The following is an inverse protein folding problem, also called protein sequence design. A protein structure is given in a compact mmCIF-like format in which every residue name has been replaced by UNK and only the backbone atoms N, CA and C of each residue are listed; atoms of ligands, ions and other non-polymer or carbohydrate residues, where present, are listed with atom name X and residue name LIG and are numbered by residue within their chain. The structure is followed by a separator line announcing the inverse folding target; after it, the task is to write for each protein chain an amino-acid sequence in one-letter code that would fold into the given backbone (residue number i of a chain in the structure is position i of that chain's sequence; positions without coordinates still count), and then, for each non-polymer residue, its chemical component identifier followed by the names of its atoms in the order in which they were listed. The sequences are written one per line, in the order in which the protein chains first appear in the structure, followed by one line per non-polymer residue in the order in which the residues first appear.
data_IF_208489810094
#
_entry.id   IF_208489810094
#
_cell.length_a   1.000
_cell.length_b   1.000
_cell.length_c   1.000
_cell.angle_alpha   90.00
_cell.angle_beta   90.00
_cell.angle_gamma   90.00
#
_symmetry.space_group_name_H-M   'P 1'
#
loop_
_entity.id
_entity.type
_entity.pdbx_description
1 polymer ?
#
# COMPACT_ATOMS: atom_id res chain seq x y z
N UNK A 1 22.09 37.05 -8.07
CA UNK A 1 21.52 36.10 -7.49
C UNK A 1 20.53 34.84 -8.36
N UNK A 2 20.58 34.07 -8.49
CA UNK A 2 19.28 33.36 -9.74
C UNK A 2 19.15 32.44 -8.96
N UNK A 3 17.29 32.79 -9.24
CA UNK A 3 16.92 31.73 -8.48
C UNK A 3 16.87 30.45 -9.93
N UNK A 4 17.38 29.60 -9.05
CA UNK A 4 16.81 28.10 -9.42
C UNK A 4 15.63 27.85 -9.81
N UNK A 5 14.90 27.95 -11.00
CA UNK A 5 13.51 27.87 -10.82
C UNK A 5 13.76 25.66 -11.29
N UNK A 6 13.55 24.96 -10.80
CA UNK A 6 13.35 23.46 -11.33
C UNK A 6 12.47 23.25 -11.99
N UNK A 7 12.70 23.01 -13.30
CA UNK A 7 11.92 22.53 -14.58
C UNK A 7 11.56 21.76 -14.19
N UNK A 8 10.42 21.09 -13.89
CA UNK A 8 9.55 19.37 -13.91
C UNK A 8 9.47 19.89 -15.49
N UNK A 9 9.66 18.52 -15.83
CA UNK A 9 9.78 18.51 -17.73
C UNK A 9 8.14 17.58 -17.34
N UNK A 10 7.74 17.28 -18.81
CA UNK A 10 6.38 17.05 -18.58
C UNK A 10 6.69 15.11 -18.07
N UNK A 11 5.80 15.22 -16.73
CA UNK A 11 5.34 14.15 -16.25
C UNK A 11 4.44 13.60 -16.96
N UNK A 12 4.91 12.26 -17.45
CA UNK A 12 3.09 11.19 -17.86
C UNK A 12 3.04 10.35 -16.43
N UNK A 13 2.03 11.17 -15.79
CA UNK A 13 2.30 10.52 -14.57
C UNK A 13 1.01 9.41 -14.69
N UNK A 14 1.23 8.44 -14.02
CA UNK A 14 0.02 7.02 -13.60
C UNK A 14 -0.18 7.01 -12.60
N UNK A 15 -1.42 6.72 -12.36
CA UNK A 15 -2.41 6.48 -11.08
C UNK A 15 -2.46 4.80 -10.84
N UNK A 16 -2.37 4.33 -10.16
CA UNK A 16 -2.62 2.74 -9.79
C UNK A 16 -3.49 2.86 -8.61
N UNK A 17 -4.86 2.74 -8.79
CA UNK A 17 -6.10 2.17 -7.79
C UNK A 17 -6.28 0.52 -7.85
N UNK A 18 -5.93 0.84 -6.41
CA UNK A 18 -6.82 -0.62 -5.64
C UNK A 18 -7.64 -0.38 -4.74
N UNK A 19 -8.98 -1.24 -5.24
CA UNK A 19 -9.93 -1.08 -4.55
C UNK A 19 -10.39 -2.40 -4.13
N UNK A 20 -11.08 -2.65 -3.16
CA UNK A 20 -11.64 -3.87 -2.63
C UNK A 20 -12.91 -4.07 -2.30
N UNK A 21 -13.88 -4.37 -3.33
CA UNK A 21 -15.16 -4.72 -2.70
C UNK A 21 -15.32 -5.86 -2.59
N UNK A 22 -16.68 -5.53 -1.57
CA UNK A 22 -16.98 -7.06 -1.90
C UNK A 22 -18.19 -7.65 -2.91
N UNK A 23 -17.76 -8.79 -3.84
CA UNK A 23 -18.71 -9.42 -4.76
C UNK A 23 -19.89 -9.61 -4.52
N UNK A 24 -21.15 -9.41 -4.19
CA UNK A 24 -22.42 -9.99 -3.79
C UNK A 24 -23.64 -9.61 -5.08
N UNK A 25 -23.58 -10.30 -6.37
CA UNK A 25 -24.52 -10.18 -7.22
C UNK A 25 -26.16 -10.25 -6.61
N UNK A 26 -26.65 -8.98 -6.18
CA UNK A 26 -28.01 -8.65 -6.28
C UNK A 26 -29.29 -9.62 -5.79
N UNK A 27 -30.45 -8.50 -5.26
CA UNK A 27 -31.49 -8.61 -5.34
C UNK A 27 -32.14 -7.34 -6.27
N UNK A 28 -32.76 -7.63 -7.02
CA UNK A 28 -33.96 -6.92 -7.11
C UNK A 28 -33.96 -5.85 -6.76
N UNK A 29 -33.74 -4.14 -7.47
CA UNK A 29 -34.24 -3.05 -7.37
C UNK A 29 -34.39 -1.83 -8.18
N UNK A 30 -35.59 -2.38 -8.47
CA UNK A 30 -36.97 -1.34 -8.88
C UNK A 30 -36.53 0.31 -8.64
N UNK A 31 -35.64 0.85 -9.81
CA UNK A 31 -35.14 2.07 -9.16
C UNK A 31 -37.14 3.00 -8.60
N UNK A 32 -37.24 3.74 -7.49
CA UNK A 32 -37.93 4.28 -7.48
C UNK A 32 -37.55 5.29 -5.90
N UNK A 33 -37.89 6.67 -6.19
CA UNK A 33 -36.91 7.63 -5.50
C UNK A 33 -37.22 7.58 -3.87
N UNK A 34 -36.12 8.32 -3.09
CA UNK A 34 -36.05 8.45 -1.89
C UNK A 34 -35.64 7.30 -0.88
N UNK A 35 -34.53 7.18 -0.83
CA UNK A 35 -33.83 6.07 0.69
C UNK A 35 -32.60 6.43 0.34
N UNK A 36 -31.46 7.09 0.95
CA UNK A 36 -30.12 7.04 0.80
C UNK A 36 -29.70 5.52 1.30
N UNK A 37 -29.15 4.39 0.64
CA UNK A 37 -28.92 3.32 1.01
C UNK A 37 -27.58 3.80 1.79
N UNK A 38 -27.30 3.72 2.96
CA UNK A 38 -26.18 4.57 3.50
C UNK A 38 -25.11 3.14 3.70
N UNK A 39 -24.37 3.16 2.87
CA UNK A 39 -23.49 1.53 3.31
C UNK A 39 -22.63 2.65 3.71
N UNK A 40 -22.71 1.99 5.17
CA UNK A 40 -21.52 2.43 6.25
C UNK A 40 -20.10 1.89 6.34
N UNK A 41 -19.53 2.40 5.82
CA UNK A 41 -18.02 1.70 5.79
C UNK A 41 -17.08 2.26 7.12
N UNK A 42 -17.81 1.68 8.25
CA UNK A 42 -17.18 2.42 9.70
C UNK A 42 -15.80 2.57 10.22
N UNK A 43 -15.17 1.78 8.74
CA UNK A 43 -13.61 1.31 8.86
C UNK A 43 -13.04 2.16 7.76
N UNK A 44 -13.71 2.91 6.65
CA UNK A 44 -13.30 3.42 5.16
C UNK A 44 -11.96 3.91 5.63
N UNK A 45 -10.85 3.85 5.03
CA UNK A 45 -9.74 4.16 5.26
C UNK A 45 -8.58 4.19 3.48
N UNK A 46 -8.34 4.78 3.32
CA UNK A 46 -7.00 4.66 2.33
C UNK A 46 -5.86 5.12 2.33
N UNK A 47 -5.02 4.89 1.78
CA UNK A 47 -3.27 5.10 1.68
C UNK A 47 -2.99 5.57 0.19
N UNK A 48 -1.91 6.19 0.14
CA UNK A 48 -1.52 7.35 -1.25
C UNK A 48 -0.17 7.01 -1.38
N UNK A 49 1.09 6.37 -1.92
CA UNK A 49 2.01 6.86 -2.01
C UNK A 49 2.45 6.92 -3.76
N UNK A 50 3.80 7.36 -3.25
CA UNK A 50 4.53 7.97 -4.86
C UNK A 50 5.99 7.78 -4.40
N UNK A 51 6.18 7.11 -6.08
CA UNK A 51 7.70 6.94 -6.50
C UNK A 51 7.50 7.35 -7.76
N UNK A 52 8.97 8.02 -8.90
CA UNK A 52 9.04 7.63 -9.81
C UNK A 52 7.94 8.26 -10.97
N UNK A 53 7.60 7.62 -12.29
CA UNK A 53 6.73 7.76 -12.80
C UNK A 53 5.10 7.30 -12.03
N UNK A 54 4.98 6.79 -10.63
CA UNK A 54 3.42 6.37 -10.14
C UNK A 54 3.16 7.02 -9.25
N UNK A 55 1.85 7.39 -9.46
CA UNK A 55 0.93 7.79 -7.84
C UNK A 55 0.36 6.12 -7.35
N UNK A 56 0.04 5.71 -6.59
CA UNK A 56 -0.68 4.86 -6.29
C UNK A 56 -1.79 5.27 -5.20
N UNK A 57 -3.03 4.42 -5.29
CA UNK A 57 -3.95 4.73 -3.85
C UNK A 57 -4.70 3.33 -3.77
N UNK A 58 -4.38 2.68 -2.15
CA UNK A 58 -5.68 1.75 -1.84
C UNK A 58 -6.34 2.21 -0.76
N UNK A 59 -7.83 1.60 -0.58
CA UNK A 59 -8.41 1.80 0.23
C UNK A 59 -9.27 0.91 0.87
N UNK A 60 -9.47 0.77 2.13
CA UNK A 60 -10.20 -0.69 2.41
C UNK A 60 -11.54 -0.25 3.05
N UNK A 61 -12.76 -1.26 3.24
CA UNK A 61 -14.04 -0.60 4.01
C UNK A 61 -13.95 -1.00 5.44
N UNK A 62 -13.42 -1.97 5.77
CA UNK A 62 -12.82 -2.79 6.89
C UNK A 62 -11.82 -3.30 7.53
N UNK A 63 -10.69 -3.25 7.34
CA UNK A 63 -9.26 -3.45 7.41
C UNK A 63 -8.51 -2.22 7.59
N UNK A 64 -7.51 -2.24 7.76
CA UNK A 64 -6.56 -1.14 8.10
C UNK A 64 -5.85 -1.17 6.37
N UNK A 65 -5.50 -0.31 5.68
CA UNK A 65 -4.75 -0.66 4.40
C UNK A 65 -3.51 0.30 4.78
N UNK A 66 -2.20 -0.30 4.15
CA UNK A 66 -0.64 0.59 3.69
C UNK A 66 -0.76 -0.03 2.44
N UNK A 67 -0.06 1.09 1.59
CA UNK A 67 0.61 1.10 0.95
C UNK A 67 1.74 1.91 0.47
N UNK A 68 2.57 1.13 -0.61
CA UNK A 68 3.79 2.04 -0.80
C UNK A 68 4.53 1.47 -2.11
N UNK A 69 4.63 2.54 -2.71
CA UNK A 69 5.74 2.46 -4.09
C UNK A 69 7.06 2.51 -4.19
N UNK A 70 7.69 2.21 -4.53
CA UNK A 70 8.92 2.42 -4.65
C UNK A 70 9.73 2.10 -6.29
N UNK A 71 10.44 2.95 -6.47
CA UNK A 71 11.77 2.67 -7.78
C UNK A 71 13.17 2.36 -7.48
N UNK A 72 13.65 1.53 -8.26
CA UNK A 72 15.54 0.98 -8.09
C UNK A 72 15.79 2.95 -8.43
N UNK A 73 15.73 2.97 -7.53
CA UNK A 73 17.42 4.92 -7.53
C UNK A 73 17.96 4.67 -6.60
N UNK A 74 19.31 4.82 -6.61
CA UNK A 74 20.36 5.12 -5.89
C UNK A 74 20.84 6.25 -5.91
N UNK A 75 21.43 7.07 -5.31
CA UNK A 75 21.96 8.62 -5.48
C UNK A 75 23.53 8.29 -6.62
N UNK A 76 23.94 9.07 -7.55
CA UNK A 76 24.77 8.66 -8.32
C UNK A 76 26.12 8.77 -7.73
N UNK A 77 26.34 9.13 -6.46
CA UNK A 77 27.41 8.95 -6.01
C UNK A 77 28.04 7.60 -4.71
N UNK A 78 27.28 6.85 -4.81
CA UNK A 78 26.80 5.77 -4.40
C UNK A 78 26.88 4.68 -4.63
N UNK A 79 27.42 3.78 -4.13
CA UNK A 79 27.72 2.04 -4.44
C UNK A 79 26.49 1.85 -4.17
N UNK A 80 25.85 0.50 -4.86
CA UNK A 80 24.39 -0.11 -4.13
C UNK A 80 25.09 -0.33 -3.01
N UNK A 81 25.78 -1.45 -2.56
CA UNK A 81 26.25 -1.63 -0.93
C UNK A 81 26.42 -0.78 -0.12
N UNK A 82 26.84 -0.01 -0.50
CA UNK A 82 27.50 1.80 0.25
C UNK A 82 25.73 2.52 0.66
N UNK A 83 24.95 1.95 -0.35
CA UNK A 83 23.37 2.97 -0.12
C UNK A 83 22.78 2.12 0.52
N UNK A 84 22.72 1.01 0.37
CA UNK A 84 21.82 -0.38 1.28
C UNK A 84 22.41 -0.30 2.83
N UNK A 85 23.66 -0.18 2.77
CA UNK A 85 24.24 0.29 4.59
C UNK A 85 23.78 0.58 5.59
N UNK A 86 23.11 1.44 4.65
CA UNK A 86 22.97 3.45 5.32
C UNK A 86 21.33 2.70 6.01
N UNK A 87 20.78 1.49 5.61
CA UNK A 87 19.19 1.28 5.84
C UNK A 87 19.52 -0.18 6.59
N UNK A 88 20.51 -0.41 6.99
CA UNK A 88 20.75 -2.48 7.98
C UNK A 88 19.94 -1.80 9.09
N UNK A 89 19.94 -0.91 9.94
CA UNK A 89 18.98 -0.77 11.16
C UNK A 89 17.48 -0.97 11.17
N UNK A 90 17.13 -0.82 9.99
CA UNK A 90 15.83 -0.96 9.14
C UNK A 90 15.18 -1.94 9.49
N UNK A 91 16.16 -3.16 8.77
CA UNK A 91 15.98 -4.70 8.85
C UNK A 91 16.29 -5.65 10.09
N UNK A 92 15.92 -6.81 9.71
CA UNK A 92 16.30 -7.80 11.28
C UNK A 92 17.45 -8.34 10.55
N UNK A 93 18.05 -9.28 11.03
CA UNK A 93 19.39 -9.73 11.16
C UNK A 93 18.84 -11.17 9.69
N UNK A 94 17.80 -11.42 9.67
CA UNK A 94 17.00 -12.54 8.67
C UNK A 94 17.30 -11.83 6.97
N UNK A 95 16.45 -10.93 7.14
CA UNK A 95 16.28 -10.05 5.66
C UNK A 95 17.60 -9.52 5.59
N UNK A 96 18.20 -8.70 6.31
CA UNK A 96 19.57 -8.24 6.07
C UNK A 96 20.85 -9.36 5.39
N UNK A 97 20.85 -10.48 5.94
CA UNK A 97 21.34 -11.62 5.59
C UNK A 97 20.89 -11.74 3.75
N UNK A 98 19.34 -11.80 3.78
CA UNK A 98 18.79 -11.92 2.34
C UNK A 98 19.39 -11.01 1.75
N UNK A 99 19.27 -9.76 1.99
CA UNK A 99 19.66 -9.15 0.92
C UNK A 99 20.93 -8.69 0.37
N UNK A 100 21.90 -8.86 1.44
CA UNK A 100 23.15 -8.75 0.73
C UNK A 100 23.91 -9.90 0.55
N UNK A 101 23.11 -10.73 0.49
CA UNK A 101 23.50 -12.12 0.03
C UNK A 101 22.55 -12.36 -1.04
N UNK A 102 21.73 -11.80 -2.18
CA UNK A 102 21.16 -11.98 -3.28
C UNK A 102 22.05 -12.29 -4.67
N UNK A 103 23.47 -11.75 -4.25
CA UNK A 103 24.13 -12.21 -5.53
C UNK A 103 24.55 -10.45 -5.95
N UNK A 104 24.06 -10.23 -7.53
CA UNK A 104 24.40 -9.00 -8.47
C UNK A 104 24.10 -7.63 -7.41
N UNK A 105 24.56 -6.56 -7.82
CA UNK A 105 24.29 -5.89 -7.40
C UNK A 105 22.91 -5.07 -7.49
N UNK A 106 22.20 -5.33 -8.79
CA UNK A 106 20.89 -5.02 -9.10
C UNK A 106 20.16 -6.30 -7.93
N UNK A 107 20.40 -7.77 -8.17
CA UNK A 107 19.72 -8.53 -7.31
C UNK A 107 19.50 -7.88 -5.62
N UNK A 108 20.72 -7.19 -4.95
CA UNK A 108 21.15 -7.10 -3.77
C UNK A 108 20.11 -5.05 -3.75
N UNK A 109 20.02 -4.74 -4.71
CA UNK A 109 18.87 -3.80 -4.66
C UNK A 109 17.49 -3.86 -4.73
N UNK A 110 17.64 -5.01 -5.82
CA UNK A 110 15.95 -5.28 -5.42
C UNK A 110 15.30 -6.17 -4.85
N UNK A 111 16.07 -7.05 -3.59
CA UNK A 111 15.77 -7.90 -2.15
C UNK A 111 15.45 -6.03 -1.53
N UNK A 112 16.71 -5.64 -1.42
CA UNK A 112 16.27 -4.01 -0.31
C UNK A 112 15.06 -3.77 -0.43
N UNK A 113 14.49 -3.14 -1.33
CA UNK A 113 13.52 -2.77 -2.46
C UNK A 113 12.06 -3.20 -2.22
N UNK A 114 12.19 -4.54 -2.15
CA UNK A 114 11.24 -5.58 -1.75
C UNK A 114 10.69 -5.04 -0.27
N UNK A 115 11.83 -5.48 0.49
CA UNK A 115 11.14 -5.67 1.98
C UNK A 115 11.15 -3.90 2.31
N UNK A 116 11.94 -3.28 1.45
CA UNK A 116 11.48 -1.68 2.28
C UNK A 116 9.79 -1.60 1.96
N UNK A 117 9.31 -1.57 0.87
CA UNK A 117 8.17 -1.66 0.67
C UNK A 117 7.12 -2.13 1.10
N UNK A 118 7.47 -3.50 1.31
CA UNK A 118 6.20 -3.98 2.69
C UNK A 118 6.30 -3.59 3.85
N UNK A 119 7.63 -2.80 4.80
CA UNK A 119 7.52 -2.21 5.77
C UNK A 119 7.32 -1.72 5.75
N UNK A 120 7.32 -0.24 4.61
CA UNK A 120 6.72 1.08 4.73
C UNK A 120 5.15 0.86 4.59
N UNK A 121 4.51 -0.25 3.88
CA UNK A 121 3.30 -0.29 3.77
C UNK A 121 2.65 -0.97 4.86
N UNK A 122 3.37 -1.50 5.60
CA UNK A 122 3.04 -1.95 7.21
C UNK A 122 2.91 -1.05 8.07
N UNK A 123 3.98 -0.17 8.11
CA UNK A 123 4.21 1.30 8.85
C UNK A 123 3.31 2.57 8.98
N UNK A 124 2.91 2.42 7.80
CA UNK A 124 1.49 3.18 6.48
C UNK A 124 -0.01 3.05 7.51
N UNK A 125 -0.09 1.37 7.24
CA UNK A 125 -1.40 1.07 7.78
C UNK A 125 -1.26 0.90 9.27
N UNK A 126 -0.40 1.17 10.10
CA UNK A 126 -0.71 1.09 11.26
C UNK A 126 -0.46 2.91 11.66
N UNK A 127 -0.12 3.36 10.96
CA UNK A 127 -0.57 4.96 11.50
C UNK A 127 0.59 5.78 11.84
N UNK A 128 2.35 4.80 12.33
CA UNK A 128 3.09 5.28 13.44
C UNK A 128 4.04 6.18 12.72
N UNK A 129 3.77 5.89 11.07
CA UNK A 129 5.27 6.83 10.57
C UNK A 129 6.55 6.56 10.64
N UNK A 130 7.45 6.78 10.60
CA UNK A 130 9.26 7.18 10.54
C UNK A 130 9.65 6.21 12.64
N UNK A 131 9.03 6.79 13.35
CA UNK A 131 9.18 6.19 14.51
C UNK A 131 8.89 4.71 15.17
N UNK A 132 8.38 4.21 14.19
CA UNK A 132 7.98 2.58 14.44
C UNK A 132 9.29 1.69 13.78
N UNK A 133 10.01 1.11 15.06
CA UNK A 133 11.16 0.63 15.03
C UNK A 133 10.99 -0.76 13.91
N UNK A 134 11.59 -0.24 12.81
CA UNK A 134 11.13 -1.55 11.78
C UNK A 134 11.97 -2.51 11.31
N UNK A 135 12.73 -2.40 12.61
CA UNK A 135 13.91 -3.54 12.62
C UNK A 135 12.87 -4.74 13.48
N UNK A 136 11.84 -4.64 14.24
CA UNK A 136 10.93 -5.37 14.81
C UNK A 136 10.09 -6.14 14.01
N UNK A 137 10.11 -5.28 12.86
CA UNK A 137 8.77 -6.26 11.62
C UNK A 137 9.71 -7.13 11.05
N UNK A 138 9.77 -8.27 10.65
CA UNK A 138 10.25 -9.69 9.98
C UNK A 138 9.41 -9.67 9.20
N UNK A 139 9.84 -9.87 7.38
CA UNK A 139 8.73 -10.71 6.83
C UNK A 139 9.52 -12.07 6.31
N UNK A 140 8.36 -12.81 5.81
CA UNK A 140 8.78 -14.10 5.88
C UNK A 140 8.26 -14.48 4.51
N UNK A 141 8.81 -15.03 3.44
CA UNK A 141 8.09 -15.34 2.04
C UNK A 141 8.57 -16.79 1.29
N UNK A 142 7.37 -17.51 0.78
CA UNK A 142 7.96 -18.30 0.13
C UNK A 142 7.55 -17.76 -1.66
N UNK A 143 8.34 -17.28 -2.21
CA UNK A 143 8.69 -16.38 -3.68
C UNK A 143 7.91 -15.02 -3.65
N UNK A 144 8.20 -14.47 -2.69
CA UNK A 144 7.53 -13.39 -3.00
C UNK A 144 5.97 -13.51 -3.22
N UNK A 145 5.12 -14.77 -3.10
CA UNK A 145 3.76 -14.60 -2.80
C UNK A 145 3.28 -15.32 -1.85
N UNK A 146 3.60 -15.93 -0.92
CA UNK A 146 3.31 -16.19 0.12
C UNK A 146 3.82 -15.64 1.52
N UNK A 147 3.41 -14.10 1.76
CA UNK A 147 4.30 -12.98 2.63
C UNK A 147 3.21 -13.37 3.94
N UNK A 148 4.43 -13.68 4.66
CA UNK A 148 4.15 -13.11 6.11
C UNK A 148 4.96 -12.14 6.98
N UNK A 149 4.47 -12.00 8.39
CA UNK A 149 5.10 -11.53 9.35
C UNK A 149 5.43 -11.56 10.67
N UNK A 150 6.34 -11.29 11.10
CA UNK A 150 6.49 -11.30 12.48
C UNK A 150 6.40 -10.02 13.15
N UNK A 151 6.45 -9.81 14.29
CA UNK A 151 6.51 -8.48 14.93
C UNK A 151 6.61 -8.89 16.38
N UNK A 152 8.04 -8.15 16.80
CA UNK A 152 8.89 -8.32 18.03
C UNK A 152 9.11 -9.81 17.94
N UNK A 153 9.04 -10.83 16.89
CA UNK A 153 9.32 -12.09 17.06
C UNK A 153 8.52 -13.19 17.02
N UNK A 154 7.20 -12.48 17.02
CA UNK A 154 5.74 -13.48 17.16
C UNK A 154 5.05 -13.21 15.65
N UNK A 155 4.40 -14.54 15.05
CA UNK A 155 4.34 -14.54 13.89
C UNK A 155 2.40 -13.65 14.21
N UNK A 156 2.38 -12.88 13.10
CA UNK A 156 0.95 -11.56 13.10
C UNK A 156 0.22 -12.21 12.36
N UNK A 157 -0.82 -13.39 12.38
CA UNK A 157 -1.40 -13.75 11.27
C UNK A 157 -2.21 -12.75 11.18
N UNK A 158 -2.46 -11.69 11.60
CA UNK A 158 -3.88 -10.67 11.31
C UNK A 158 -3.81 -9.50 10.18
N UNK A 159 -2.27 -9.73 9.48
CA UNK A 159 -1.79 -9.21 8.73
C UNK A 159 -1.53 -10.15 7.28
N UNK A 160 -2.37 -8.90 6.12
CA UNK A 160 -1.76 -9.91 5.06
C UNK A 160 -0.99 -9.22 4.13
N UNK A 161 -0.01 -9.19 2.99
CA UNK A 161 0.76 -8.68 2.44
C UNK A 161 0.72 -8.81 1.00
N UNK A 162 0.52 -7.92 0.20
CA UNK A 162 1.18 -8.16 -1.62
C UNK A 162 1.99 -7.50 -2.20
N UNK A 163 2.95 -8.06 -2.94
CA UNK A 163 4.14 -6.94 -3.38
C UNK A 163 3.82 -7.62 -5.40
N UNK A 164 3.56 -6.45 -5.64
CA UNK A 164 3.89 -6.70 -7.38
C UNK A 164 4.76 -5.90 -7.78
N UNK A 165 5.34 -6.44 -9.00
CA UNK A 165 6.29 -5.43 -9.77
C UNK A 165 5.54 -4.94 -11.20
N UNK A 166 5.64 -3.06 -11.13
CA UNK A 166 4.65 -2.67 -12.26
C UNK A 166 5.82 -2.45 -13.68
N UNK A 167 6.75 -2.86 -13.65
CA UNK A 167 7.72 -2.68 -14.48
C UNK A 167 9.13 -1.50 -14.26
N UNK A 168 9.75 -1.32 -14.89
CA UNK A 168 10.45 0.14 -15.20
C UNK A 168 11.40 0.27 -13.68
N UNK A 169 11.28 -0.77 -12.95
CA UNK A 169 11.93 -1.08 -11.28
C UNK A 169 11.14 -0.60 -10.20
N UNK A 170 10.16 -0.37 -10.52
CA UNK A 170 8.88 -0.21 -9.65
C UNK A 170 8.37 -1.29 -8.71
N UNK A 171 8.55 -1.16 -7.87
CA UNK A 171 7.23 -2.14 -6.66
C UNK A 171 6.60 -1.57 -5.89
N UNK A 172 5.30 -2.39 -5.91
CA UNK A 172 3.81 -1.78 -5.25
C UNK A 172 3.92 -2.60 -3.94
N UNK A 173 3.72 -2.23 -2.37
CA UNK A 173 3.72 -3.37 -1.70
C UNK A 173 2.44 -3.11 -0.95
N UNK A 174 0.81 -3.57 -1.08
CA UNK A 174 -0.28 -3.43 -0.06
C UNK A 174 -0.10 -4.42 1.02
N UNK A 175 -0.23 -3.72 2.08
CA UNK A 175 -0.38 -4.05 3.62
C UNK A 175 -2.44 -3.99 4.05
N UNK A 176 -2.47 -5.07 4.46
CA UNK A 176 -3.90 -5.58 5.11
C UNK A 176 -3.67 -6.09 6.54
N UNK A 177 -4.56 -4.82 7.20
CA UNK A 177 -4.16 -5.36 8.69
C UNK A 177 -5.44 -5.16 9.63
N UNK A 178 -5.37 -5.73 10.71
CA UNK A 178 -6.95 -5.97 11.78
C UNK A 178 -6.32 -4.44 12.52
N UNK A 179 -7.77 -3.29 12.58
CA UNK A 179 -7.87 -1.95 13.27
C UNK A 179 -7.35 -2.24 14.46
N UNK A 180 -7.27 -3.30 15.38
CA UNK A 180 -6.89 -3.26 16.64
C UNK A 180 -5.27 -2.94 16.72
N UNK A 181 -4.36 -3.05 15.70
CA UNK A 181 -2.71 -2.87 15.02
C UNK A 181 -2.90 -1.22 15.20
N UNK A 182 -3.62 -0.45 14.69
CA UNK A 182 -3.52 0.94 14.57
C UNK A 182 -3.01 1.69 15.65
N UNK A 183 -2.34 2.87 15.75
CA UNK A 183 -1.86 3.49 16.83
C UNK A 183 -3.19 4.49 17.30
N UNK A 184 -3.14 4.82 18.54
CA UNK A 184 -3.92 5.04 19.37
C UNK A 184 -4.63 6.96 18.76
N UNK A 185 -4.38 7.74 18.03
CA UNK A 185 -4.30 8.69 17.27
C UNK A 185 -5.32 8.07 15.94
N UNK A 186 -4.89 7.17 15.58
CA UNK A 186 -5.71 6.77 14.27
C UNK A 186 -6.53 5.82 15.01
N UNK A 187 -6.89 5.05 15.56
CA UNK A 187 -8.09 4.25 16.77
C UNK A 187 -9.37 5.06 16.54
N UNK A 188 -8.91 6.77 16.95
CA UNK A 188 -10.20 6.93 17.14
C UNK A 188 -10.96 7.89 16.10
N UNK A 189 -10.13 7.41 14.68
CA UNK A 189 -10.81 7.38 13.46
C UNK A 189 -12.14 6.69 13.01
N UNK A 190 -11.86 5.54 13.75
CA UNK A 190 -12.52 4.30 12.96
C UNK A 190 -13.55 3.87 14.46
N UNK A 191 -14.83 3.57 13.49
CA UNK A 191 -16.30 3.67 14.24
C UNK A 191 -16.21 2.08 14.59
N UNK A 192 -15.39 0.95 14.17
CA UNK A 192 -15.53 -0.40 14.68
C UNK A 192 -14.02 -0.97 14.70
N UNK A 193 -13.73 -1.30 16.04
CA UNK A 193 -12.22 -1.53 16.21
C UNK A 193 -12.51 -3.33 16.80
N UNK A 194 -13.84 -3.71 17.37
CA UNK A 194 -14.17 -5.03 17.58
C UNK A 194 -15.04 -5.94 16.78
N UNK A 195 -14.10 -6.67 16.14
CA UNK A 195 -14.99 -7.52 15.04
C UNK A 195 -15.36 -9.52 15.72
N UNK A 196 -16.75 -9.84 15.79
CA UNK A 196 -16.32 -11.50 15.74
C UNK A 196 -15.35 -11.56 14.59
N UNK A 197 -14.12 -12.68 15.05
CA UNK A 197 -13.66 -13.29 14.32
C UNK A 197 -13.73 -13.69 12.70
N UNK A 198 -15.32 -14.10 12.47
CA UNK A 198 -15.51 -14.58 10.65
C UNK A 198 -15.77 -13.12 10.27
N UNK A 199 -16.20 -12.13 10.44
CA UNK A 199 -16.92 -11.07 10.08
C UNK A 199 -15.21 -10.40 9.61
N UNK A 200 -14.23 -10.45 10.38
CA UNK A 200 -12.97 -9.84 10.57
C UNK A 200 -12.16 -10.89 9.28
N UNK A 201 -11.98 -12.09 9.46
CA UNK A 201 -11.49 -13.10 8.48
C UNK A 201 -12.02 -13.08 7.15
N UNK A 202 -13.55 -13.11 6.31
CA UNK A 202 -13.89 -12.46 5.62
C UNK A 202 -13.47 -11.31 5.26
N UNK A 203 -13.01 -9.96 5.66
CA UNK A 203 -12.67 -8.81 4.69
C UNK A 203 -11.19 -9.14 5.16
N UNK A 204 -10.14 -9.69 5.71
CA UNK A 204 -8.88 -10.48 5.59
C UNK A 204 -8.35 -11.04 4.45
N UNK A 205 -9.58 -11.73 4.11
CA UNK A 205 -9.44 -13.09 3.16
C UNK A 205 -9.88 -12.19 1.81
N UNK A 206 -10.64 -11.08 1.68
CA UNK A 206 -11.22 -10.51 0.46
C UNK A 206 -10.02 -10.79 -0.52
N UNK A 207 -9.75 -11.00 -1.82
CA UNK A 207 -9.39 -11.12 -2.82
C UNK A 207 -8.45 -9.89 -3.24
N UNK A 208 -7.29 -10.07 -3.75
CA UNK A 208 -6.62 -8.65 -3.65
C UNK A 208 -6.70 -8.03 -5.36
N UNK A 209 -7.68 -6.97 -5.58
CA UNK A 209 -7.81 -6.52 -6.96
C UNK A 209 -6.59 -5.96 -7.68
N UNK A 210 -6.19 -6.61 -8.72
CA UNK A 210 -4.93 -5.93 -9.28
C UNK A 210 -5.07 -4.60 -9.77
N UNK A 211 -3.88 -4.16 -9.46
CA UNK A 211 -3.81 -2.40 -9.45
C UNK A 211 -4.68 -2.34 -11.09
N UNK A 212 -5.81 -0.95 -10.98
CA UNK A 212 -6.03 -0.79 -11.92
C UNK A 212 -5.00 0.47 -12.22
N UNK A 213 -3.91 0.44 -13.49
CA UNK A 213 -3.80 1.45 -13.90
C UNK A 213 -4.46 2.51 -14.76
N UNK A 214 -4.36 3.71 -14.89
CA UNK A 214 -5.19 4.73 -15.36
C UNK A 214 -4.24 5.85 -15.46
N UNK A 215 -4.23 6.99 -16.78
CA UNK A 215 -3.33 8.03 -16.55
C UNK A 215 -4.28 9.16 -16.04
N UNK A 216 -3.29 10.35 -15.90
CA UNK A 216 -3.81 11.37 -15.68
C UNK A 216 -4.87 11.97 -16.47
N UNK A 217 -5.30 11.96 -17.75
CA UNK A 217 -6.33 12.17 -18.60
C UNK A 217 -7.31 11.76 -18.52
N UNK A 218 -7.24 10.28 -18.40
CA UNK A 218 -8.27 8.95 -17.71
C UNK A 218 -8.90 9.73 -16.69
N UNK A 219 -8.49 9.98 -15.62
CA UNK A 219 -8.85 10.54 -14.36
C UNK A 219 -9.69 11.99 -14.66
N UNK A 220 -9.11 12.56 -15.32
CA UNK A 220 -9.73 13.77 -15.71
C UNK A 220 -11.34 13.74 -16.32
N UNK A 221 -11.25 12.88 -17.15
CA UNK A 221 -12.42 12.27 -18.54
C UNK A 221 -13.62 11.81 -17.71
N UNK A 222 -13.18 10.59 -16.21
CA UNK A 222 -13.77 10.39 -15.40
C UNK A 222 -14.62 11.03 -14.54
N UNK A 223 -13.81 12.11 -13.74
CA UNK A 223 -14.29 13.29 -13.28
C UNK A 223 -15.21 14.38 -13.90
N UNK A 224 -15.02 14.47 -14.97
CA UNK A 224 -15.51 15.06 -15.62
C UNK A 224 -17.27 14.80 -16.26
N UNK A 225 -17.33 13.59 -16.39
CA UNK A 225 -18.35 12.43 -16.45
C UNK A 225 -19.34 12.67 -14.77
N UNK A 226 -18.70 12.40 -14.12
CA UNK A 226 -19.86 12.36 -13.10
C UNK A 226 -20.19 13.11 -11.87
N UNK A 227 -19.29 14.38 -12.46
CA UNK A 227 -20.16 16.20 -12.69
C UNK A 227 -20.97 16.61 -13.43
N UNK A 228 -21.04 15.91 -14.92
CA UNK A 228 -22.55 16.42 -15.56
C UNK A 228 -23.19 15.39 -15.32
N UNK A 229 -23.36 14.13 -14.65
CA UNK A 229 -24.37 12.87 -14.56
C UNK A 229 -25.03 13.47 -13.27
N UNK A 230 -24.19 14.48 -12.10
CA UNK A 230 -24.71 14.96 -11.15
C UNK A 230 -25.24 16.37 -11.41
N UNK A 231 -25.41 17.09 -12.20
CA UNK A 231 -25.78 18.64 -13.07
C UNK A 231 -26.95 18.39 -13.28
N UNK A 232 -27.40 16.90 -14.17
CA UNK A 232 -28.34 16.76 -15.13
C UNK A 232 -29.77 15.99 -14.49
N UNK A 233 -29.39 16.09 -12.81
CA UNK A 233 -30.71 15.30 -11.83
C UNK A 233 -30.48 16.42 -10.85
#
# INVERSE_FOLDING_TARGET
MGSRHIKMGPIYQWLLFCSFSSSSTSPLLHTQECGRVCFDFPNFNFNVSHHGDYVAIASEPLCLVGLDIVCHMIPEKETVLEYVQNFSSCFSSLEWNQIITAGSNDEVLSEFYRYWCLKEAYVKAIGSGLAYGLHKVEFHHTGWTNISVKVDGILNSQWRFWLSYLGKGHWVSVARGHPRSAIESYKRSLKQTKFNEEEYNEGLLLPNPRFVLRTVEELFSVIHKAKCSCLSS
#
